data_IF_045505033975
#
_entry.id   IF_045505033975
#
_cell.length_a   1.000
_cell.length_b   1.000
_cell.length_c   1.000
_cell.angle_alpha   90.00
_cell.angle_beta   90.00
_cell.angle_gamma   90.00
#
_symmetry.space_group_name_H-M   'P 1'
#
loop_
_entity.id
_entity.type
_entity.pdbx_description
1 polymer ?
#
# COMPACT_ATOMS: atom_id res chain seq x y z
N UNK A 1 8.38 16.10 -18.92
CA UNK A 1 9.70 16.73 -19.11
C UNK A 1 9.98 15.79 -17.63
N UNK A 2 11.11 15.44 -17.58
CA UNK A 2 11.64 14.50 -16.19
C UNK A 2 11.20 15.38 -14.89
N UNK A 3 11.28 16.69 -14.97
CA UNK A 3 10.85 17.46 -14.07
C UNK A 3 9.44 17.16 -13.64
N UNK A 4 8.17 17.10 -14.16
CA UNK A 4 7.01 17.15 -14.02
C UNK A 4 6.81 15.63 -13.79
N UNK A 5 7.39 14.56 -14.04
CA UNK A 5 7.66 13.29 -13.33
C UNK A 5 7.69 13.48 -11.96
N UNK A 6 9.03 13.91 -11.61
CA UNK A 6 9.28 14.32 -10.34
C UNK A 6 8.45 14.87 -9.74
N UNK A 7 7.62 15.95 -9.82
CA UNK A 7 6.77 16.88 -9.23
C UNK A 7 5.50 15.79 -9.07
N UNK A 8 4.76 15.18 -10.15
CA UNK A 8 3.86 14.23 -9.76
C UNK A 8 4.11 12.92 -8.88
N UNK A 9 4.90 12.50 -8.82
CA UNK A 9 5.81 11.02 -7.87
C UNK A 9 5.43 11.94 -6.26
N UNK A 10 6.27 13.63 -6.28
CA UNK A 10 6.05 13.68 -4.68
C UNK A 10 4.84 14.08 -4.49
N UNK A 11 4.10 14.71 -5.24
CA UNK A 11 2.49 15.60 -4.74
C UNK A 11 1.96 13.89 -4.80
N UNK A 12 2.10 12.87 -5.27
CA UNK A 12 1.32 11.48 -5.02
C UNK A 12 2.01 10.53 -3.63
N UNK A 13 3.32 10.73 -3.34
CA UNK A 13 4.02 10.37 -2.02
C UNK A 13 3.19 11.03 -0.68
N UNK A 14 3.08 12.26 -1.13
CA UNK A 14 2.44 13.28 0.33
C UNK A 14 0.81 12.63 0.10
N UNK A 15 -0.30 12.23 -1.25
CA UNK A 15 -1.53 11.81 -1.06
C UNK A 15 -1.36 10.50 -0.23
N UNK A 16 -0.72 9.76 -0.09
CA UNK A 16 -0.40 8.72 0.07
C UNK A 16 0.21 8.37 1.79
N UNK A 17 0.73 9.72 1.99
CA UNK A 17 0.99 9.68 3.57
C UNK A 17 -0.08 10.31 4.14
N UNK A 18 -1.08 10.89 3.31
CA UNK A 18 -2.10 11.47 4.28
C UNK A 18 -3.28 10.50 4.49
N UNK A 19 -3.32 9.17 3.24
CA UNK A 19 -4.22 8.65 3.20
C UNK A 19 -4.10 7.26 4.23
N UNK A 20 -2.75 7.14 4.00
CA UNK A 20 -2.25 6.26 5.33
C UNK A 20 -2.33 6.61 6.92
N UNK A 21 -2.37 7.88 7.06
CA UNK A 21 -2.61 8.41 8.33
C UNK A 21 -4.03 8.88 8.69
N UNK A 22 -4.72 8.92 7.88
CA UNK A 22 -6.77 8.60 7.96
C UNK A 22 -7.06 7.55 8.30
N UNK A 23 -6.52 6.14 7.63
CA UNK A 23 -6.79 5.31 7.59
C UNK A 23 -6.43 4.64 8.82
N UNK A 24 -5.39 4.51 8.99
CA UNK A 24 -4.45 4.20 10.53
C UNK A 24 -5.26 4.76 11.41
N UNK A 25 -5.94 5.65 11.56
CA UNK A 25 -6.75 6.38 12.76
C UNK A 25 -8.19 6.24 12.82
N UNK A 26 -8.72 5.62 11.54
CA UNK A 26 -10.31 4.29 11.25
C UNK A 26 -10.18 3.70 11.45
N UNK A 27 -9.99 1.92 12.24
CA UNK A 27 -9.85 1.04 12.44
C UNK A 27 -11.25 0.15 12.06
N UNK A 28 -12.42 1.06 11.60
CA UNK A 28 -13.52 0.75 11.53
C UNK A 28 -14.04 -0.33 12.34
N UNK A 29 -14.85 -1.30 11.86
CA UNK A 29 -15.45 -2.10 12.42
C UNK A 29 -15.02 -3.76 12.42
N UNK A 30 -14.76 -4.00 10.41
CA UNK A 30 -14.81 -5.71 10.50
C UNK A 30 -13.19 -5.83 10.96
N UNK A 31 -12.79 -7.20 11.12
CA UNK A 31 -11.29 -7.22 10.61
C UNK A 31 -10.85 -6.76 9.57
N UNK A 32 -11.26 -7.10 8.23
CA UNK A 32 -11.09 -6.17 7.25
C UNK A 32 -10.24 -4.60 7.41
N UNK A 33 -11.27 -3.92 8.10
CA UNK A 33 -11.17 -2.83 8.68
C UNK A 33 -9.77 -2.52 9.45
N UNK A 34 -10.07 -3.21 10.30
CA UNK A 34 -8.78 -3.68 11.68
C UNK A 34 -7.29 -4.08 10.44
N UNK A 35 -6.90 -5.10 10.22
CA UNK A 35 -5.90 -5.22 9.65
C UNK A 35 -5.36 -4.34 7.94
N UNK A 36 -6.51 -3.83 7.57
CA UNK A 36 -6.23 -2.40 7.02
C UNK A 36 -5.59 -1.04 7.62
N UNK A 37 -6.05 -1.20 8.78
CA UNK A 37 -5.60 0.40 9.58
C UNK A 37 -3.91 0.02 9.90
N UNK A 38 -4.10 -1.42 10.25
CA UNK A 38 -2.79 -1.47 11.02
C UNK A 38 -1.49 -1.40 9.91
N UNK A 39 -1.92 -2.01 8.75
CA UNK A 39 -0.92 -2.45 7.45
C UNK A 39 -0.70 -0.87 7.45
N UNK A 40 -1.61 0.43 7.18
CA UNK A 40 -1.77 1.74 7.28
C UNK A 40 -0.87 2.37 8.49
N UNK A 41 -0.91 2.05 9.89
CA UNK A 41 0.02 1.75 10.71
C UNK A 41 1.32 1.71 10.20
N UNK A 42 1.74 0.81 9.74
CA UNK A 42 3.09 0.23 9.64
C UNK A 42 3.80 0.57 8.53
N UNK A 43 2.99 1.16 7.29
CA UNK A 43 3.75 1.81 6.44
C UNK A 43 3.61 3.52 7.12
N UNK A 44 3.36 3.83 7.84
CA UNK A 44 3.61 5.00 8.09
C UNK A 44 4.87 4.99 9.36
N UNK A 45 5.34 3.84 9.53
CA UNK A 45 6.40 3.22 10.98
C UNK A 45 7.32 2.88 9.60
N UNK A 46 7.47 3.03 8.53
CA UNK A 46 8.47 2.51 7.68
C UNK A 46 8.45 0.67 8.05
N UNK A 47 7.86 -0.04 8.20
CA UNK A 47 8.18 -1.53 8.07
C UNK A 47 7.15 -1.94 7.05
N UNK A 48 7.68 -1.99 5.90
CA UNK A 48 7.22 -2.27 4.59
C UNK A 48 6.58 -2.97 5.00
N UNK A 49 7.43 -4.36 5.06
CA UNK A 49 7.43 -5.85 4.75
C UNK A 49 6.45 -6.61 5.46
N UNK A 50 6.27 -5.76 6.53
CA UNK A 50 5.13 -6.37 7.25
C UNK A 50 3.57 -5.71 6.68
N UNK A 51 3.66 -4.64 6.36
CA UNK A 51 2.65 -3.87 5.76
C UNK A 51 2.34 -4.21 4.70
N UNK A 52 3.04 -4.71 3.49
CA UNK A 52 2.60 -5.29 2.78
C UNK A 52 2.67 -6.86 2.44
N UNK A 53 3.09 -7.44 3.67
CA UNK A 53 2.07 -8.93 3.79
C UNK A 53 0.64 -8.69 4.16
N UNK A 54 0.19 -7.54 5.30
CA UNK A 54 -1.22 -7.69 5.06
C UNK A 54 -1.79 -6.89 4.17
N UNK A 55 -1.59 -6.34 3.38
CA UNK A 55 -2.22 -5.78 2.28
C UNK A 55 -2.56 -6.59 0.96
N UNK A 56 -1.17 -7.78 1.01
CA UNK A 56 -1.51 -8.94 -0.13
C UNK A 56 -2.55 -9.66 0.67
N UNK A 57 -2.48 -9.85 2.02
CA UNK A 57 -3.74 -10.86 2.59
C UNK A 57 -5.00 -10.74 2.23
N UNK A 58 -4.94 -8.84 2.13
CA UNK A 58 -6.41 -8.44 1.94
C UNK A 58 -7.02 -8.49 0.38
N UNK A 59 -5.42 -8.45 -0.42
CA UNK A 59 -5.42 -8.78 -2.03
C UNK A 59 -6.38 -9.95 -1.89
N UNK A 60 -5.79 -10.84 -1.23
CA UNK A 60 -6.13 -12.48 -2.03
C UNK A 60 -7.45 -12.83 -0.86
N UNK A 61 -7.49 -12.08 0.06
CA UNK A 61 -9.26 -12.38 1.01
C UNK A 61 -10.41 -11.95 -0.11
N UNK A 62 -10.09 -10.62 -0.20
CA UNK A 62 -11.33 -9.71 -0.84
C UNK A 62 -10.64 -8.75 -1.83
N UNK A 63 -10.48 -8.60 -2.73
CA UNK A 63 -10.13 -7.92 -4.02
C UNK A 63 -9.96 -6.79 -3.99
N UNK A 64 -11.54 -6.51 -4.07
CA UNK A 64 -12.67 -5.32 -4.45
C UNK A 64 -12.90 -4.31 -2.94
N UNK A 65 -12.01 -4.63 -1.99
CA UNK A 65 -12.44 -4.15 -0.49
C UNK A 65 -11.73 -2.73 -0.78
N UNK A 66 -12.53 -1.82 0.13
CA UNK A 66 -12.15 0.00 -0.40
C UNK A 66 -11.81 -0.34 -1.42
N UNK A 67 -12.40 -0.13 -2.54
CA UNK A 67 -12.34 0.06 -3.99
C UNK A 67 -10.86 -0.40 -4.40
N UNK A 68 -10.43 -1.40 -4.56
CA UNK A 68 -8.84 -1.95 -4.46
C UNK A 68 -7.62 -1.53 -3.69
N UNK A 69 -8.19 -0.60 -2.22
CA UNK A 69 -7.47 0.35 -1.38
C UNK A 69 -6.10 -0.51 -1.02
N UNK A 70 -6.20 -1.94 -0.62
CA UNK A 70 -4.93 -2.50 -0.39
C UNK A 70 -4.02 -2.75 -1.34
N UNK A 71 -4.56 -3.17 -3.08
CA UNK A 71 -4.01 -2.95 -4.18
C UNK A 71 -3.10 -1.61 -4.35
N UNK A 72 -3.85 -0.76 -4.12
CA UNK A 72 -3.57 0.64 -4.26
C UNK A 72 -2.47 1.21 -2.87
N UNK A 73 -2.69 0.65 -1.90
CA UNK A 73 -1.90 0.72 -1.28
C UNK A 73 -0.18 0.34 -1.28
N UNK A 74 -0.36 -0.92 -2.09
CA UNK A 74 0.72 -1.65 -2.31
C UNK A 74 1.96 -0.87 -3.48
N UNK A 75 1.01 -0.41 -4.34
CA UNK A 75 1.64 0.67 -5.15
C UNK A 75 2.04 2.10 -4.97
N UNK A 76 1.56 2.47 -4.13
CA UNK A 76 2.05 3.30 -3.22
C UNK A 76 3.61 2.84 -2.66
N UNK A 77 3.79 2.27 -2.01
CA UNK A 77 4.80 1.80 -1.03
C UNK A 77 5.82 1.04 -2.34
N UNK A 78 5.37 0.60 -3.55
CA UNK A 78 6.72 0.53 -4.89
C UNK A 78 6.91 1.53 -5.16
N UNK A 79 6.13 2.69 -5.33
CA UNK A 79 6.80 4.03 -5.45
C UNK A 79 7.92 4.97 -4.27
N UNK A 80 7.07 4.45 -3.30
CA UNK A 80 8.15 4.77 -2.31
C UNK A 80 10.01 4.24 -2.15
N UNK A 81 9.44 2.69 -2.40
CA UNK A 81 10.77 2.24 -2.50
C UNK A 81 11.72 2.03 -3.48
N UNK A 82 10.92 2.43 -4.60
CA UNK A 82 11.58 2.61 -5.97
C UNK A 82 11.49 0.65 -6.60
N UNK A 83 11.66 1.06 -7.69
CA UNK A 83 11.46 -0.16 -8.52
C UNK A 83 12.40 -1.29 -8.24
N UNK A 84 13.79 -1.36 -8.16
CA UNK A 84 15.15 -2.02 -7.59
C UNK A 84 15.15 -2.80 -6.26
N UNK A 85 14.15 -1.82 -5.01
CA UNK A 85 13.87 -2.51 -3.97
C UNK A 85 13.89 -3.60 -3.62
N UNK A 86 13.99 -4.99 -3.21
CA UNK A 86 14.17 -5.97 -2.93
C UNK A 86 12.46 -6.24 -2.57
N UNK A 87 11.79 -5.61 -1.63
CA UNK A 87 10.41 -5.85 -1.15
C UNK A 87 9.61 -5.32 -2.52
N UNK A 88 9.85 -4.42 -3.18
CA UNK A 88 9.15 -3.99 -4.47
C UNK A 88 9.24 -5.15 -5.55
N UNK A 89 10.45 -6.09 -5.61
CA UNK A 89 10.22 -6.81 -6.69
C UNK A 89 9.67 -8.01 -5.99
N UNK A 90 9.82 -8.59 -4.81
CA UNK A 90 8.67 -9.72 -4.30
C UNK A 90 7.46 -9.60 -4.16
N UNK A 91 7.17 -8.16 -3.19
CA UNK A 91 5.53 -8.26 -3.32
C UNK A 91 4.54 -7.90 -4.74
N UNK A 92 5.45 -7.37 -6.37
CA UNK A 92 5.25 -7.30 -7.02
C UNK A 92 4.68 -8.45 -7.99
N UNK A 93 5.51 -9.30 -7.67
CA UNK A 93 5.47 -10.78 -8.08
C UNK A 93 3.84 -11.54 -7.49
N UNK A 94 3.95 -11.69 -6.32
CA UNK A 94 3.34 -11.73 -5.33
C UNK A 94 1.96 -11.26 -5.44
N UNK A 95 1.63 -10.08 -5.58
CA UNK A 95 0.30 -9.38 -5.91
C UNK A 95 -0.18 -10.07 -7.27
N UNK A 96 0.86 -10.50 -8.49
CA UNK A 96 0.31 -10.54 -9.88
C UNK A 96 -0.04 -11.86 -9.58
N UNK A 97 0.42 -12.53 -9.00
CA UNK A 97 -0.06 -14.06 -8.55
C UNK A 97 -1.74 -13.84 -7.97
N UNK A 98 -1.88 -12.72 -7.28
CA UNK A 98 -3.33 -13.02 -6.69
C UNK A 98 -4.24 -12.24 -7.77
N UNK A 99 -3.66 -11.55 -9.46
CA UNK A 99 -4.98 -11.21 -9.95
C UNK A 99 -5.21 -11.84 -10.98
N UNK A 100 -4.80 -12.78 -10.96
CA UNK A 100 -5.04 -13.93 -12.42
C UNK A 100 -6.02 -15.05 -11.44
#
# INVERSE_FOLDING_TARGET
SPSERAVYSQAQGVKSLIHFKQEAENTGETELDKTYAEACRLSLESEYDRALQLFLEIVSTSRKFKDDGARKAMLSIFNLLGDEHPLTQQYRKDLMLQLY
#
